data_IF_305528517741
#
_entry.id   IF_305528517741
#
_cell.length_a   1.000
_cell.length_b   1.000
_cell.length_c   1.000
_cell.angle_alpha   90.00
_cell.angle_beta   90.00
_cell.angle_gamma   90.00
#
_symmetry.space_group_name_H-M   'P 1'
#
loop_
_entity.id
_entity.type
_entity.pdbx_description
1 polymer ?
#
# COMPACT_ATOMS: atom_id res chain seq x y z
N UNK A 1 16.24 -2.53 -1.69
CA UNK A 1 16.69 -3.37 -2.80
C UNK A 1 15.57 -3.73 -3.00
N UNK A 2 14.69 -3.71 -4.31
CA UNK A 2 13.23 -3.89 -5.04
C UNK A 2 13.30 -5.96 -4.90
N UNK A 3 11.98 -6.46 -4.38
CA UNK A 3 12.26 -7.53 -5.07
C UNK A 3 11.74 -7.85 -6.16
N UNK A 4 11.71 -6.78 -7.27
CA UNK A 4 12.06 -6.20 -8.68
C UNK A 4 13.12 -7.20 -9.65
N UNK A 5 14.35 -7.32 -8.52
CA UNK A 5 15.78 -7.74 -9.51
C UNK A 5 15.52 -9.23 -9.13
N UNK A 6 14.98 -10.14 -8.84
CA UNK A 6 14.49 -11.27 -8.57
C UNK A 6 13.90 -11.97 -9.95
N UNK A 7 12.84 -11.67 -10.50
CA UNK A 7 12.47 -11.69 -11.80
C UNK A 7 13.18 -11.00 -12.62
N UNK A 8 13.76 -10.08 -13.03
CA UNK A 8 14.50 -9.63 -13.52
C UNK A 8 15.74 -10.43 -14.35
N UNK A 9 16.10 -10.96 -12.90
CA UNK A 9 17.54 -12.41 -13.52
C UNK A 9 17.19 -13.32 -14.21
N UNK A 10 16.10 -14.07 -13.81
CA UNK A 10 15.30 -14.66 -14.78
C UNK A 10 15.04 -14.39 -15.90
N UNK A 11 14.81 -13.36 -16.13
CA UNK A 11 14.86 -12.71 -17.97
C UNK A 11 15.92 -13.00 -18.36
N UNK A 12 17.44 -12.22 -17.89
CA UNK A 12 18.17 -12.53 -18.31
C UNK A 12 18.73 -13.49 -18.87
N UNK A 13 18.63 -14.76 -17.88
CA UNK A 13 19.15 -16.03 -18.43
C UNK A 13 18.87 -16.38 -19.47
N UNK A 14 17.75 -16.38 -20.00
CA UNK A 14 17.03 -16.36 -21.28
C UNK A 14 17.53 -15.46 -22.31
N UNK A 15 18.14 -14.48 -22.34
CA UNK A 15 18.82 -13.24 -23.31
C UNK A 15 20.07 -14.14 -23.46
N UNK A 16 20.89 -14.80 -22.90
CA UNK A 16 22.25 -15.23 -23.25
C UNK A 16 22.53 -16.54 -24.47
N UNK A 17 21.34 -16.58 -24.98
CA UNK A 17 21.10 -17.68 -26.61
C UNK A 17 20.96 -16.46 -27.82
N UNK A 18 22.09 -16.76 -28.62
CA UNK A 18 21.15 -16.22 -29.75
C UNK A 18 20.24 -16.28 -30.85
N UNK A 19 19.45 -16.65 -29.46
CA UNK A 19 17.78 -16.89 -29.70
C UNK A 19 17.35 -15.53 -29.68
N UNK A 20 16.74 -14.77 -30.94
CA UNK A 20 15.87 -13.88 -30.63
C UNK A 20 14.38 -14.13 -30.89
N UNK A 21 14.04 -15.18 -30.09
CA UNK A 21 12.44 -15.17 -29.78
C UNK A 21 11.55 -14.32 -28.96
N UNK A 22 11.29 -13.77 -28.73
CA UNK A 22 10.38 -13.11 -28.11
C UNK A 22 10.01 -13.67 -27.28
N UNK A 23 9.94 -13.38 -26.14
CA UNK A 23 8.85 -14.41 -24.66
C UNK A 23 8.15 -13.88 -24.97
N UNK A 24 6.90 -14.78 -25.52
CA UNK A 24 5.26 -14.36 -25.55
C UNK A 24 4.64 -14.18 -23.81
N UNK A 25 4.80 -13.23 -23.69
CA UNK A 25 4.41 -12.79 -22.17
C UNK A 25 3.48 -11.58 -21.90
N UNK A 26 2.72 -11.69 -21.58
CA UNK A 26 1.60 -10.40 -20.89
C UNK A 26 1.86 -10.60 -19.62
N UNK A 27 2.16 -9.69 -18.74
CA UNK A 27 2.13 -9.47 -17.32
C UNK A 27 1.68 -7.91 -16.61
N UNK A 28 1.12 -8.24 -15.08
CA UNK A 28 1.49 -7.59 -14.52
C UNK A 28 2.96 -6.51 -13.62
N UNK A 29 3.08 -5.69 -14.12
CA UNK A 29 3.71 -4.86 -13.63
C UNK A 29 4.38 -4.34 -12.33
N UNK A 30 3.13 -4.46 -11.73
CA UNK A 30 2.86 -4.36 -10.33
C UNK A 30 1.96 -5.29 -9.56
N UNK A 31 2.31 -6.04 -7.92
CA UNK A 31 1.62 -6.06 -7.64
C UNK A 31 0.23 -5.45 -7.06
N UNK A 32 -1.12 -5.57 -7.00
CA UNK A 32 -2.02 -5.16 -7.01
C UNK A 32 -1.97 -3.58 -6.57
N UNK A 33 -2.83 -2.99 -7.18
CA UNK A 33 -3.03 -1.21 -7.19
C UNK A 33 -3.28 -0.77 -6.18
N UNK A 34 -2.74 0.13 -4.85
CA UNK A 34 -3.53 0.58 -3.78
C UNK A 34 -4.90 0.85 -3.74
N UNK A 35 -5.38 0.42 -2.77
CA UNK A 35 -6.90 1.00 -2.47
C UNK A 35 -7.51 2.34 -1.98
N UNK A 36 -6.75 2.13 -1.08
CA UNK A 36 -6.93 3.66 -0.38
C UNK A 36 -6.16 4.93 -0.86
N UNK A 37 -6.75 5.93 -0.30
CA UNK A 37 -6.23 7.24 -1.44
C UNK A 37 -4.89 7.71 -0.28
N UNK A 38 -4.76 7.13 0.65
CA UNK A 38 -4.10 7.99 1.66
C UNK A 38 -2.94 6.71 2.56
N UNK A 39 -3.89 5.80 3.15
CA UNK A 39 -3.13 4.77 3.77
C UNK A 39 -2.98 3.56 3.17
N UNK A 40 -2.00 2.64 3.53
CA UNK A 40 -1.87 1.32 3.11
C UNK A 40 -3.01 0.88 4.03
N UNK A 41 -3.03 0.62 5.51
CA UNK A 41 -3.97 0.81 6.48
C UNK A 41 -4.79 1.60 7.32
N UNK A 42 -5.84 0.86 7.69
CA UNK A 42 -6.43 2.39 8.69
C UNK A 42 -6.87 1.22 9.45
N UNK A 43 -8.09 1.43 10.51
CA UNK A 43 -8.95 0.91 11.56
C UNK A 43 -10.44 1.20 10.58
N UNK A 44 -10.93 -0.48 10.90
CA UNK A 44 -11.82 -0.29 10.36
C UNK A 44 -13.09 0.68 10.73
N UNK A 45 -13.14 1.09 12.02
CA UNK A 45 -14.20 1.86 12.29
C UNK A 45 -13.77 3.36 11.82
N UNK A 46 -13.02 3.62 11.40
CA UNK A 46 -12.88 4.99 10.15
C UNK A 46 -12.82 4.60 9.29
N UNK A 47 -12.90 3.85 8.70
CA UNK A 47 -12.73 3.31 7.19
C UNK A 47 -14.39 3.34 6.74
N UNK A 48 -15.32 2.61 7.59
CA UNK A 48 -16.90 2.68 7.39
C UNK A 48 -17.44 3.86 7.65
N UNK A 49 -16.90 4.74 8.62
CA UNK A 49 -17.21 6.04 8.86
C UNK A 49 -17.12 6.97 7.77
N UNK A 50 -16.36 6.61 6.53
CA UNK A 50 -16.40 7.93 5.44
C UNK A 50 -15.72 6.67 4.11
N UNK A 51 -16.43 5.79 3.63
CA UNK A 51 -15.52 4.99 2.41
C UNK A 51 -15.63 5.56 1.55
N UNK A 52 -16.10 6.66 0.67
CA UNK A 52 -16.34 7.53 -0.33
C UNK A 52 -14.90 8.21 -0.24
N UNK A 53 -14.13 8.64 0.74
CA UNK A 53 -13.31 9.49 1.18
C UNK A 53 -11.61 8.69 1.29
N UNK A 54 -11.71 7.82 1.36
CA UNK A 54 -10.81 6.53 1.97
C UNK A 54 -10.37 6.02 0.55
N UNK A 55 -11.21 5.80 -0.11
CA UNK A 55 -11.44 4.80 -1.08
C UNK A 55 -10.88 5.33 -2.52
N UNK A 56 -9.85 5.18 -3.33
CA UNK A 56 -9.35 5.57 -4.62
C UNK A 56 -10.70 5.77 -5.44
N UNK A 57 -10.50 6.37 -6.60
CA UNK A 57 -11.92 7.07 -7.39
C UNK A 57 -11.87 5.60 -8.24
N UNK A 58 -10.56 4.69 -9.10
CA UNK A 58 -10.35 3.69 -9.78
C UNK A 58 -8.90 3.05 -9.36
N UNK A 59 -8.79 2.10 -9.87
CA UNK A 59 -7.57 0.91 -9.59
C UNK A 59 -6.86 1.33 -11.05
N UNK A 60 -5.34 1.59 -10.67
CA UNK A 60 -4.04 2.34 -11.49
C UNK A 60 -3.97 0.75 -12.01
N UNK A 61 -3.86 0.23 -13.14
CA UNK A 61 -3.40 -1.13 -13.34
C UNK A 61 -2.43 -0.64 -14.53
N UNK A 62 -1.07 -1.39 -14.29
CA UNK A 62 0.07 -1.20 -15.53
C UNK A 62 0.36 -3.03 -15.76
N UNK A 63 0.41 -2.89 -17.27
CA UNK A 63 0.71 -4.16 -17.64
C UNK A 63 1.87 -4.24 -18.85
N UNK A 64 2.66 -4.86 -18.89
CA UNK A 64 3.92 -5.09 -19.62
C UNK A 64 3.84 -6.28 -20.86
N UNK A 65 3.71 -6.29 -21.80
CA UNK A 65 3.31 -6.87 -22.87
C UNK A 65 5.24 -7.13 -23.73
N UNK A 66 5.56 -8.34 -23.51
CA UNK A 66 7.00 -8.68 -24.28
C UNK A 66 7.44 -9.08 -25.59
N UNK A 67 5.68 -9.03 -26.14
CA UNK A 67 5.84 -9.55 -28.22
C UNK A 67 6.12 -8.18 -28.60
N UNK A 68 6.30 -8.59 -30.02
CA UNK A 68 6.32 -7.98 -30.80
C UNK A 68 4.89 -7.07 -31.57
N UNK A 69 3.65 -7.63 -30.85
CA UNK A 69 2.39 -7.73 -31.38
C UNK A 69 1.64 -7.35 -30.32
N UNK A 70 0.55 -6.63 -30.53
CA UNK A 70 -0.76 -5.96 -29.90
C UNK A 70 -1.20 -7.50 -29.40
N UNK A 71 -1.34 -7.36 -27.74
CA UNK A 71 -1.97 -8.82 -27.47
C UNK A 71 -3.27 -8.29 -26.86
N UNK A 72 -4.75 -8.49 -27.23
CA UNK A 72 -5.56 -8.51 -26.74
C UNK A 72 -5.51 -9.39 -25.51
N UNK A 73 -6.16 -9.31 -24.33
CA UNK A 73 -6.48 -10.03 -22.97
C UNK A 73 -7.75 -9.52 -22.56
N UNK A 74 -8.20 -10.73 -21.67
CA UNK A 74 -9.20 -10.49 -20.78
C UNK A 74 -8.65 -10.02 -19.71
N UNK A 75 -9.32 -8.64 -18.76
CA UNK A 75 -8.83 -8.24 -17.75
C UNK A 75 -10.12 -8.60 -16.57
N UNK A 76 -9.90 -9.34 -15.21
CA UNK A 76 -11.02 -9.24 -14.48
C UNK A 76 -10.14 -8.55 -13.16
N UNK A 77 -10.77 -8.04 -11.92
CA UNK A 77 -10.49 -8.07 -10.56
C UNK A 77 -11.85 -9.15 -9.72
N UNK A 78 -11.30 -9.91 -8.55
CA UNK A 78 -12.35 -10.23 -7.76
C UNK A 78 -11.48 -10.03 -6.44
N UNK A 79 -12.66 -9.58 -5.11
CA UNK A 79 -12.56 -8.84 -3.84
C UNK A 79 -13.53 -10.40 -3.19
N UNK A 80 -12.57 -10.91 -2.18
CA UNK A 80 -12.89 -11.87 -1.65
C UNK A 80 -12.78 -11.09 -0.22
N UNK A 81 -13.99 -11.49 1.01
CA UNK A 81 -14.06 -11.40 2.72
C UNK A 81 -13.36 -12.10 3.22
N UNK A 82 -12.61 -12.05 4.42
CA UNK A 82 -11.80 -12.87 5.29
C UNK A 82 -12.68 -14.55 5.37
N UNK A 83 -13.43 -14.54 5.33
CA UNK A 83 -13.82 -15.95 5.22
C UNK A 83 -14.02 -16.86 3.51
N UNK A 84 -12.95 -15.77 2.80
CA UNK A 84 -12.86 -16.72 1.21
C UNK A 84 -14.13 -16.16 0.55
N UNK A 85 -15.24 -15.69 0.63
CA UNK A 85 -16.02 -15.32 0.20
C UNK A 85 -15.93 -14.63 -0.84
N UNK A 86 -16.51 -14.56 -2.54
CA UNK A 86 -16.40 -13.90 -3.31
C UNK A 86 -17.14 -12.58 -2.87
N UNK A 87 -17.13 -11.30 -2.73
CA UNK A 87 -18.38 -10.28 -2.58
C UNK A 87 -18.39 -8.81 -3.60
N UNK A 88 -17.49 -8.90 -4.25
CA UNK A 88 -17.75 -8.44 -5.60
C UNK A 88 -17.04 -8.90 -6.72
N UNK A 89 -16.96 -8.55 -7.66
CA UNK A 89 -16.25 -9.03 -9.07
C UNK A 89 -16.19 -7.87 -9.90
N UNK A 90 -15.17 -7.42 -11.31
CA UNK A 90 -15.09 -6.42 -11.98
C UNK A 90 -15.15 -7.20 -13.51
N UNK A 91 -15.48 -7.09 -14.59
CA UNK A 91 -17.04 -6.17 -14.80
C UNK A 91 -17.96 -7.00 -14.10
N UNK A 92 -18.60 -5.91 -13.73
CA UNK A 92 -19.90 -6.44 -12.85
C UNK A 92 -20.94 -7.01 -13.98
N UNK A 93 -20.77 -6.25 -15.29
CA UNK A 93 -21.99 -6.49 -16.41
C UNK A 93 -21.50 -8.23 -17.03
N UNK A 94 -22.59 -8.95 -17.08
CA UNK A 94 -22.39 -10.34 -17.26
C UNK A 94 -22.25 -10.86 -16.67
N UNK A 95 -22.37 -10.87 -15.60
CA UNK A 95 -21.83 -12.06 -14.10
C UNK A 95 -20.69 -12.39 -14.25
N UNK A 96 -20.58 -13.07 -12.94
CA UNK A 96 -19.67 -13.78 -12.08
C UNK A 96 -17.76 -14.00 -13.47
N UNK A 97 -18.05 -14.33 -14.14
CA UNK A 97 -17.51 -14.88 -15.47
C UNK A 97 -17.00 -13.77 -16.48
N UNK A 98 -17.81 -12.77 -16.22
CA UNK A 98 -17.59 -11.76 -16.81
C UNK A 98 -16.30 -10.87 -16.82
N UNK A 99 -15.51 -10.30 -18.16
CA UNK A 99 -14.48 -10.11 -18.15
C UNK A 99 -14.05 -8.54 -19.22
N UNK A 100 -13.17 -7.84 -19.23
CA UNK A 100 -12.66 -6.53 -19.99
C UNK A 100 -11.89 -6.64 -20.77
N UNK A 101 -12.18 -6.23 -22.55
CA UNK A 101 -11.16 -6.81 -23.08
C UNK A 101 -10.16 -5.69 -23.20
N UNK A 102 -9.09 -5.76 -23.20
CA UNK A 102 -7.95 -4.67 -23.17
C UNK A 102 -6.88 -5.34 -24.48
N UNK A 103 -6.38 -3.95 -24.98
CA UNK A 103 -5.59 -4.01 -26.17
C UNK A 103 -4.16 -3.96 -25.87
N UNK A 104 -2.88 -4.43 -25.34
CA UNK A 104 -1.95 -4.11 -24.67
C UNK A 104 -0.90 -4.04 -25.88
N UNK A 105 -0.42 -2.62 -26.63
CA UNK A 105 0.99 -2.85 -27.19
C UNK A 105 1.88 -3.18 -26.89
N UNK A 106 2.85 -3.14 -27.63
CA UNK A 106 4.28 -4.62 -27.24
C UNK A 106 5.11 -2.82 -26.47
N UNK A 107 5.72 -3.88 -25.99
CA UNK A 107 6.71 -3.07 -24.77
C UNK A 107 7.76 -2.19 -25.26
N UNK A 108 8.60 -2.86 -26.49
CA UNK A 108 9.60 -2.33 -27.30
C UNK A 108 9.09 -0.91 -28.12
N UNK A 109 7.36 -0.64 -28.30
CA UNK A 109 7.19 0.33 -29.15
C UNK A 109 6.76 1.37 -27.85
N UNK A 110 5.59 0.59 -27.05
CA UNK A 110 4.94 1.89 -25.78
C UNK A 110 5.51 1.73 -24.83
N UNK A 111 6.58 1.06 -24.09
CA UNK A 111 6.59 0.59 -22.73
C UNK A 111 5.63 0.17 -22.03
N UNK A 112 5.51 0.07 -20.71
CA UNK A 112 4.34 -0.65 -20.29
C UNK A 112 2.88 0.38 -20.81
N UNK A 113 1.95 -0.18 -20.46
CA UNK A 113 0.59 0.12 -20.79
C UNK A 113 -0.13 0.04 -19.83
N UNK A 114 -0.56 1.60 -19.59
CA UNK A 114 -1.08 1.87 -17.87
C UNK A 114 -3.07 1.84 -18.18
N UNK A 115 -4.14 1.33 -17.64
CA UNK A 115 -5.44 1.64 -17.69
C UNK A 115 -5.93 1.50 -16.08
N UNK A 116 -7.15 2.75 -16.55
CA UNK A 116 -7.50 2.73 -14.93
C UNK A 116 -9.28 1.34 -15.19
N UNK A 117 -9.23 1.05 -13.60
CA UNK A 117 -10.43 0.43 -14.19
C UNK A 117 -11.06 0.47 -12.99
N UNK A 118 -12.51 0.58 -12.83
CA UNK A 118 -13.38 1.42 -12.08
C UNK A 118 -13.11 1.15 -10.82
N UNK A 119 -13.50 1.85 -9.78
CA UNK A 119 -13.09 1.58 -8.14
C UNK A 119 -14.36 0.64 -7.60
N UNK A 120 -14.23 0.03 -6.59
CA UNK A 120 -15.01 -1.14 -6.52
C UNK A 120 -16.26 -0.30 -5.99
N UNK A 121 -17.54 -0.53 -6.33
CA UNK A 121 -18.89 0.06 -5.94
C UNK A 121 -18.94 -0.23 -4.80
N UNK A 122 -19.12 1.26 -4.14
CA UNK A 122 -19.02 0.95 -2.64
C UNK A 122 -20.97 1.19 -2.30
N UNK A 123 -20.92 -0.03 -2.27
CA UNK A 123 -22.70 -0.37 -1.40
C UNK A 123 -22.19 -1.45 0.23
N UNK A 124 -23.32 -1.05 0.51
CA UNK A 124 -23.04 -2.07 2.56
C UNK A 124 -22.99 -3.25 2.01
N UNK A 125 -23.14 -3.68 0.82
CA UNK A 125 -23.24 -5.61 0.78
C UNK A 125 -21.87 -5.91 0.69
N UNK A 126 -20.53 -4.97 0.41
CA UNK A 126 -19.04 -5.35 0.53
C UNK A 126 -18.51 -4.62 1.35
N UNK A 127 -18.79 -4.28 2.16
CA UNK A 127 -18.28 -3.76 3.37
C UNK A 127 -19.60 -3.22 4.28
N UNK A 128 -19.86 -4.32 4.87
CA UNK A 128 -21.19 -3.94 5.64
C UNK A 128 -20.42 -3.13 7.05
N UNK A 129 -21.30 -2.69 7.72
CA UNK A 129 -21.25 -2.08 8.94
C UNK A 129 -21.51 -3.14 9.69
N UNK A 130 -20.28 -3.80 10.40
CA UNK A 130 -20.33 -4.84 11.16
C UNK A 130 -20.16 -4.73 12.25
N UNK A 131 -20.35 -5.61 13.47
CA UNK A 131 -19.51 -4.93 14.84
C UNK A 131 -18.27 -5.39 15.01
N UNK A 132 -17.66 -5.97 14.00
CA UNK A 132 -16.54 -6.14 14.04
C UNK A 132 -15.20 -4.87 14.06
N UNK A 133 -14.20 -4.85 15.03
CA UNK A 133 -13.19 -3.96 15.25
C UNK A 133 -12.46 -3.83 13.99
N UNK A 134 -12.44 -4.82 13.09
CA UNK A 134 -11.52 -5.46 12.05
C UNK A 134 -12.22 -5.80 10.65
N UNK A 135 -11.24 -5.86 9.96
CA UNK A 135 -11.65 -6.73 7.80
C UNK A 135 -10.69 -7.02 7.47
N UNK A 136 -10.64 -8.06 6.94
CA UNK A 136 -9.70 -8.42 5.55
C UNK A 136 -10.14 -8.59 4.32
N UNK A 137 -9.58 -7.67 3.11
CA UNK A 137 -10.35 -8.42 1.73
C UNK A 137 -8.66 -9.04 1.04
N UNK A 138 -9.23 -10.02 0.27
CA UNK A 138 -8.04 -10.05 -0.91
C UNK A 138 -8.48 -9.84 -2.01
N UNK A 139 -7.48 -8.55 -2.88
CA UNK A 139 -8.24 -8.00 -3.89
C UNK A 139 -7.42 -9.19 -4.91
N UNK A 140 -8.20 -10.01 -5.62
CA UNK A 140 -7.31 -10.86 -6.93
C UNK A 140 -7.75 -10.30 -8.49
N UNK A 141 -5.92 -9.54 -8.85
CA UNK A 141 -6.73 -9.05 -10.12
C UNK A 141 -5.93 -10.04 -10.97
N UNK A 142 -6.70 -10.45 -12.29
CA UNK A 142 -6.06 -11.55 -13.31
C UNK A 142 -6.28 -11.20 -14.87
N UNK A 143 -5.63 -11.41 -15.50
CA UNK A 143 -5.93 -11.30 -16.79
C UNK A 143 -5.58 -12.66 -17.48
N UNK A 144 -6.37 -13.24 -19.12
CA UNK A 144 -6.63 -13.96 -19.70
C UNK A 144 -5.77 -13.98 -20.77
N UNK A 145 -4.35 -14.71 -21.12
CA UNK A 145 -3.75 -13.94 -22.11
C UNK A 145 -3.80 -15.58 -23.14
N UNK A 146 -2.94 -15.14 -24.13
CA UNK A 146 -3.09 -16.11 -25.31
C UNK A 146 -2.43 -17.73 -25.04
N UNK A 147 -2.89 -18.90 -25.15
CA UNK A 147 -2.37 -20.19 -24.86
C UNK A 147 -0.87 -20.39 -24.53
N UNK A 148 -0.28 -19.85 -25.31
CA UNK A 148 1.49 -19.68 -25.52
C UNK A 148 2.05 -18.94 -24.55
N UNK A 149 1.05 -18.18 -23.81
CA UNK A 149 1.92 -17.27 -23.09
C UNK A 149 2.15 -17.49 -21.59
N UNK A 150 3.10 -17.25 -20.33
CA UNK A 150 3.87 -17.20 -19.77
C UNK A 150 2.61 -16.89 -18.14
N UNK A 151 1.51 -18.20 -18.19
CA UNK A 151 0.71 -18.24 -17.26
C UNK A 151 0.88 -17.40 -15.70
N UNK A 152 2.18 -18.03 -15.17
CA UNK A 152 2.63 -17.58 -13.58
C UNK A 152 2.06 -16.40 -13.11
N UNK A 153 2.60 -14.93 -14.00
CA UNK A 153 2.59 -13.44 -13.34
C UNK A 153 0.77 -12.87 -13.83
N UNK A 154 0.23 -14.22 -14.58
CA UNK A 154 -1.32 -13.71 -15.28
C UNK A 154 -1.96 -13.40 -13.76
N UNK A 155 -1.48 -13.52 -12.98
CA UNK A 155 -2.43 -12.90 -11.33
C UNK A 155 -1.69 -12.44 -10.46
N UNK A 156 -2.38 -11.41 -9.84
CA UNK A 156 -1.32 -10.62 -8.97
C UNK A 156 -2.87 -10.44 -7.63
N UNK A 157 -2.18 -10.49 -6.41
CA UNK A 157 -3.03 -10.63 -5.33
C UNK A 157 -2.82 -9.53 -4.13
N UNK A 158 -3.30 -8.68 -3.71
CA UNK A 158 -3.43 -7.55 -2.29
C UNK A 158 -4.15 -8.15 -1.98
N UNK A 159 -3.82 -8.15 -0.31
CA UNK A 159 -4.79 -8.19 0.99
C UNK A 159 -4.87 -6.90 1.52
N UNK A 160 -6.15 -6.00 1.88
CA UNK A 160 -5.81 -4.78 2.18
C UNK A 160 -6.84 -5.09 4.37
N UNK A 161 -6.07 -4.79 4.45
CA UNK A 161 -6.38 -4.58 6.21
C UNK A 161 -7.11 -3.48 6.61
N UNK A 162 -7.95 -3.85 7.58
CA UNK A 162 -8.72 -2.57 8.34
C UNK A 162 -8.52 -3.40 9.62
N UNK A 163 -7.22 -3.00 10.36
CA UNK A 163 -7.70 -3.22 11.82
C UNK A 163 -7.56 -1.67 12.96
N UNK A 164 -6.22 -1.94 13.81
CA UNK A 164 -6.67 -0.74 14.67
C UNK A 164 -5.43 0.32 14.31
N UNK A 165 -4.91 0.33 13.49
CA UNK A 165 -3.90 1.36 13.64
C UNK A 165 -3.89 2.34 11.79
N UNK A 166 -3.42 2.70 11.81
CA UNK A 166 -3.22 3.91 10.60
C UNK A 166 -1.15 3.56 10.18
N UNK A 167 -1.04 3.30 9.17
CA UNK A 167 0.01 3.22 8.16
C UNK A 167 -0.11 3.66 7.09
N UNK A 168 1.37 4.13 6.80
CA UNK A 168 1.57 4.65 5.42
C UNK A 168 2.44 3.37 4.56
N UNK A 169 3.24 2.96 5.23
CA UNK A 169 4.34 2.08 5.12
C UNK A 169 3.36 0.83 5.06
N UNK A 170 3.91 0.25 3.44
CA UNK A 170 3.40 -1.41 3.04
C UNK A 170 4.44 -2.44 4.09
N UNK A 171 5.40 -2.07 5.20
CA UNK A 171 6.45 -3.39 5.39
C UNK A 171 7.61 -3.53 4.91
N UNK A 172 7.72 -2.57 4.27
CA UNK A 172 8.82 -2.52 3.20
C UNK A 172 9.46 -1.05 3.34
N UNK A 173 11.05 -0.77 3.66
CA UNK A 173 11.50 0.97 3.56
C UNK A 173 12.23 1.24 2.42
N UNK A 174 11.71 1.45 1.32
CA UNK A 174 12.07 1.79 0.07
C UNK A 174 13.30 3.14 0.52
N UNK A 175 13.24 4.06 1.35
CA UNK A 175 14.26 4.92 2.28
C UNK A 175 13.93 5.10 3.49
N UNK A 176 15.07 5.71 4.34
CA UNK A 176 15.48 6.28 5.53
C UNK A 176 15.58 7.59 5.53
N UNK A 177 15.35 8.14 6.58
CA UNK A 177 15.29 9.89 6.06
C UNK A 177 16.07 10.15 7.76
N UNK A 178 17.25 11.21 7.50
CA UNK A 178 17.56 11.60 8.88
C UNK A 178 17.62 12.97 8.59
N UNK A 179 17.67 13.29 10.25
CA UNK A 179 17.81 14.96 10.81
C UNK A 179 19.12 14.91 11.65
N UNK A 180 19.91 15.81 10.92
CA UNK A 180 21.66 16.36 11.10
C UNK A 180 21.65 17.67 12.54
N UNK A 181 20.36 17.93 12.50
CA UNK A 181 20.51 19.64 13.29
C UNK A 181 19.54 18.89 14.83
N UNK A 182 20.35 19.99 15.58
CA UNK A 182 19.73 19.55 17.25
C UNK A 182 18.28 20.50 16.98
N UNK A 183 16.69 20.38 17.33
CA UNK A 183 15.67 20.96 17.63
C UNK A 183 15.16 20.94 16.17
N UNK A 184 15.52 20.05 14.76
CA UNK A 184 15.10 19.52 13.95
C UNK A 184 13.76 18.91 14.12
N UNK A 185 12.83 18.89 13.74
CA UNK A 185 11.62 17.84 13.43
C UNK A 185 11.28 17.65 11.86
N UNK A 186 10.94 16.69 12.65
CA UNK A 186 9.75 15.52 11.46
C UNK A 186 8.69 15.50 11.31
N UNK A 187 7.10 15.21 10.83
CA UNK A 187 6.04 15.27 11.34
C UNK A 187 5.32 14.92 10.34
N UNK A 188 4.38 13.66 10.42
CA UNK A 188 3.53 12.84 9.12
C UNK A 188 2.21 13.02 10.00
N UNK A 189 1.48 13.91 8.87
CA UNK A 189 0.00 14.03 8.98
C UNK A 189 -0.92 13.01 9.31
N UNK A 190 -1.73 12.69 10.11
CA UNK A 190 -2.50 12.00 9.99
C UNK A 190 -4.32 12.33 9.90
N UNK A 191 -5.37 12.03 9.48
CA UNK A 191 -6.74 12.50 9.62
C UNK A 191 -7.40 11.24 9.81
N UNK A 192 -8.23 11.53 10.98
CA UNK A 192 -9.23 10.73 11.67
C UNK A 192 -10.65 11.00 10.90
N UNK A 193 -11.42 9.90 10.82
CA UNK A 193 -12.65 10.13 10.40
C UNK A 193 -13.77 10.62 11.59
N UNK A 194 -13.27 10.45 12.53
CA UNK A 194 -13.88 10.20 14.25
C UNK A 194 -13.28 10.55 15.27
N UNK A 195 -13.66 10.86 16.78
CA UNK A 195 -13.18 10.96 17.33
C UNK A 195 -12.22 10.06 18.17
N UNK A 196 -11.11 9.71 18.29
CA UNK A 196 -10.42 8.40 18.97
C UNK A 196 -9.08 8.89 19.68
N UNK A 197 -8.73 7.89 20.61
CA UNK A 197 -7.58 8.23 21.82
C UNK A 197 -6.23 7.25 20.60
N UNK A 198 -5.17 8.02 20.45
CA UNK A 198 -3.97 7.66 20.25
C UNK A 198 -3.43 7.36 21.46
N UNK A 199 -2.60 5.94 21.22
CA UNK A 199 -2.04 5.06 22.50
C UNK A 199 -0.58 4.51 22.12
N UNK A 200 -0.30 3.86 20.89
CA UNK A 200 0.63 3.76 20.20
C UNK A 200 1.57 4.22 19.23
N UNK A 201 2.50 4.22 19.33
CA UNK A 201 3.33 5.26 18.00
C UNK A 201 4.31 4.24 17.45
N UNK A 202 3.91 4.00 15.94
CA UNK A 202 5.07 3.02 15.50
C UNK A 202 6.28 3.14 14.57
N UNK A 203 7.63 2.94 15.18
CA UNK A 203 8.54 3.69 13.98
C UNK A 203 9.47 2.53 14.16
N UNK A 204 10.00 2.87 12.97
CA UNK A 204 11.04 2.19 12.31
C UNK A 204 12.30 3.07 11.88
N UNK A 205 13.71 2.62 13.19
CA UNK A 205 14.87 2.55 12.86
C UNK A 205 15.84 2.07 12.11
N UNK A 206 16.22 2.92 11.39
CA UNK A 206 17.47 1.85 10.61
C UNK A 206 18.91 1.96 11.08
N UNK A 207 19.58 0.60 11.57
CA UNK A 207 20.79 1.06 12.04
C UNK A 207 21.87 1.56 11.18
N UNK A 208 22.41 2.15 11.49
CA UNK A 208 23.66 2.90 10.54
C UNK A 208 25.41 2.09 11.47
N UNK A 209 26.42 2.95 10.46
CA UNK A 209 27.63 2.38 10.47
C UNK A 209 28.05 2.77 12.25
N UNK A 210 27.27 3.71 13.04
CA UNK A 210 27.43 4.14 14.24
C UNK A 210 26.22 3.67 15.52
N UNK A 211 26.57 3.35 16.35
CA UNK A 211 25.52 2.54 17.11
C UNK A 211 24.57 3.68 17.98
N UNK A 212 23.64 3.99 17.96
CA UNK A 212 22.73 5.35 18.25
C UNK A 212 21.64 4.77 19.70
N UNK A 213 22.13 3.56 20.04
CA UNK A 213 20.73 2.98 20.85
C UNK A 213 20.81 3.83 22.19
N UNK A 214 21.93 4.53 22.34
CA UNK A 214 21.85 5.41 23.62
C UNK A 214 21.58 7.10 23.13
N UNK A 215 21.20 7.48 21.88
CA UNK A 215 20.55 8.37 21.08
C UNK A 215 19.12 8.92 21.70
N UNK A 216 18.80 9.61 22.24
CA UNK A 216 17.34 9.47 22.47
C UNK A 216 16.60 10.42 21.34
N UNK A 217 15.46 10.69 20.63
CA UNK A 217 14.69 11.57 20.65
C UNK A 217 13.35 12.17 21.30
N UNK A 218 12.73 13.43 20.99
CA UNK A 218 11.28 13.85 21.60
C UNK A 218 10.13 12.93 20.55
N UNK A 219 9.37 12.04 21.00
CA UNK A 219 7.99 11.57 20.53
C UNK A 219 7.57 13.03 20.48
N UNK A 220 6.83 13.69 19.43
CA UNK A 220 6.01 14.49 19.49
C UNK A 220 4.31 14.44 19.07
N UNK A 221 3.45 15.03 19.18
CA UNK A 221 1.41 15.15 18.90
C UNK A 221 1.68 16.42 18.70
N UNK A 222 1.19 16.88 17.45
CA UNK A 222 0.81 17.85 17.57
C UNK A 222 -0.61 18.55 17.01
N UNK A 223 -1.53 19.33 16.99
CA UNK A 223 -2.83 19.82 16.73
C UNK A 223 -2.35 20.26 15.01
N UNK A 224 -3.27 20.01 14.21
CA UNK A 224 -3.59 20.73 13.31
C UNK A 224 -3.60 22.23 13.13
N UNK A 225 -2.57 22.95 12.71
CA UNK A 225 -2.78 24.43 12.63
C UNK A 225 -2.64 24.95 10.91
N UNK A 226 -3.93 24.89 10.41
CA UNK A 226 -3.78 25.04 9.25
C UNK A 226 -2.91 24.17 7.75
N UNK A 227 -3.05 22.83 8.22
CA UNK A 227 -2.24 22.43 7.12
C UNK A 227 -0.65 22.08 7.58
N UNK A 228 -0.14 22.44 9.04
CA UNK A 228 0.89 22.23 9.52
C UNK A 228 0.65 21.72 11.10
N UNK A 229 1.81 21.31 11.51
CA UNK A 229 2.13 21.05 13.36
C UNK A 229 2.12 22.57 13.71
N UNK A 230 0.99 22.28 14.62
CA UNK A 230 0.56 23.73 16.00
C UNK A 230 1.13 23.41 17.08
N UNK A 231 0.08 23.39 18.25
CA UNK A 231 0.68 23.33 19.40
C UNK A 231 0.73 21.66 19.30
N UNK A 232 1.91 21.78 20.62
CA UNK A 232 2.26 20.23 20.88
C UNK A 232 0.86 20.19 21.84
N UNK A 233 0.32 18.52 21.63
CA UNK A 233 -0.83 18.17 22.46
C UNK A 233 0.39 17.03 23.46
N UNK A 234 1.61 16.22 22.98
CA UNK A 234 2.07 15.34 23.43
C UNK A 234 3.86 15.43 23.34
N UNK A 235 4.51 15.28 24.43
CA UNK A 235 5.89 14.97 23.66
C UNK A 235 6.53 14.51 25.16
N UNK A 236 7.52 13.29 24.59
CA UNK A 236 8.06 12.26 25.56
C UNK A 236 9.44 12.35 25.06
N UNK A 237 10.27 11.88 25.90
CA UNK A 237 11.89 11.91 25.26
C UNK A 237 11.69 10.24 25.33
N UNK A 238 12.28 9.32 24.74
CA UNK A 238 12.31 7.98 24.10
C UNK A 238 13.69 7.89 23.59
N UNK A 239 14.26 6.74 23.94
CA UNK A 239 15.28 5.83 23.36
C UNK A 239 15.06 5.48 21.43
N UNK A 240 15.87 5.44 21.22
CA UNK A 240 15.76 5.12 19.96
C UNK A 240 16.17 3.29 20.25
N UNK A 241 15.18 2.73 19.24
CA UNK A 241 15.51 1.30 19.62
C UNK A 241 15.53 0.10 18.12
N UNK A 242 16.86 -0.65 17.68
CA UNK A 242 16.28 -0.79 16.83
C UNK A 242 16.28 -2.19 16.94
N UNK A 243 14.94 -2.36 15.77
CA UNK A 243 14.43 -4.13 16.12
C UNK A 243 15.07 -4.93 14.41
N UNK A 244 14.74 -5.90 14.53
CA UNK A 244 15.23 -7.55 13.47
C UNK A 244 14.59 -6.17 12.07
N UNK A 245 15.23 -6.81 10.94
CA UNK A 245 14.67 -6.44 9.72
C UNK A 245 13.79 -6.22 9.42
N UNK A 246 12.65 -5.27 9.05
CA UNK A 246 11.22 -5.28 8.71
C UNK A 246 10.47 -4.87 10.12
N UNK A 247 10.88 -4.73 11.21
CA UNK A 247 10.05 -4.71 12.20
C UNK A 247 9.99 -3.45 13.10
N UNK A 248 8.64 -2.76 13.35
CA UNK A 248 8.34 -1.39 14.32
C UNK A 248 8.80 -1.60 15.19
N UNK A 249 9.04 -0.38 16.22
CA UNK A 249 9.12 -0.45 17.56
C UNK A 249 8.39 0.67 17.88
N UNK A 250 7.41 -0.18 19.31
CA UNK A 250 6.30 0.88 19.93
C UNK A 250 6.50 1.35 20.37
N UNK A 251 6.28 2.45 20.57
CA UNK A 251 6.31 3.93 21.47
C UNK A 251 5.15 3.74 22.08
N UNK A 252 4.96 3.54 23.25
CA UNK A 252 3.93 3.40 24.20
C UNK A 252 3.57 5.27 24.87
N UNK A 253 2.54 5.80 24.32
CA UNK A 253 2.37 7.00 25.35
C UNK A 253 1.56 7.10 26.46
N UNK A 254 2.59 7.48 27.52
CA UNK A 254 1.93 7.54 29.04
C UNK A 254 0.49 7.65 29.46
N UNK A 255 0.00 8.92 28.70
CA UNK A 255 -1.55 9.09 28.90
C UNK A 255 -1.97 8.56 27.49
N UNK A 256 -3.20 8.44 26.84
CA UNK A 256 -3.87 8.40 25.48
C UNK A 256 -4.09 9.73 25.08
N UNK A 257 -3.74 10.36 24.20
CA UNK A 257 -4.03 11.50 23.27
C UNK A 257 -5.64 11.53 22.54
N UNK A 258 -6.54 12.05 23.10
CA UNK A 258 -7.55 12.40 22.93
C UNK A 258 -7.44 13.43 20.92
N UNK A 259 -7.93 12.47 19.95
CA UNK A 259 -7.49 13.43 18.69
C UNK A 259 -8.90 13.58 18.20
N UNK A 260 -9.00 14.53 17.35
CA UNK A 260 -10.01 14.58 16.33
C UNK A 260 -9.79 15.02 14.85
N UNK A 261 -10.09 14.93 13.67
CA UNK A 261 -9.61 15.32 12.70
C UNK A 261 -8.20 15.11 12.06
N UNK A 262 -7.23 16.01 11.21
CA UNK A 262 -6.23 15.95 10.92
C UNK A 262 -5.46 16.55 12.13
N UNK A 263 -4.25 15.73 12.52
CA UNK A 263 -2.84 16.14 13.49
C UNK A 263 -1.76 15.50 13.32
N UNK A 264 -0.89 15.66 13.69
CA UNK A 264 0.56 15.22 12.95
C UNK A 264 1.31 14.30 14.26
N UNK A 265 2.13 13.78 14.31
CA UNK A 265 3.01 12.50 14.31
C UNK A 265 4.38 12.58 14.35
N UNK A 266 5.52 13.13 15.19
CA UNK A 266 6.28 12.64 14.38
C UNK A 266 7.70 13.03 16.27
N UNK A 267 8.95 13.34 15.76
CA UNK A 267 9.93 13.46 16.64
C UNK A 267 10.77 14.71 16.18
N UNK A 268 11.58 15.16 17.54
CA UNK A 268 12.30 16.09 17.48
C UNK A 268 13.71 15.85 17.99
N UNK A 269 14.71 16.36 17.18
CA UNK A 269 15.98 15.86 17.13
C UNK A 269 16.64 16.27 19.07
N UNK A 270 16.77 15.76 19.89
CA UNK A 270 17.00 16.84 21.18
C UNK A 270 18.86 16.30 20.92
N UNK A 271 19.62 15.66 20.24
CA UNK A 271 20.97 15.46 20.35
C UNK A 271 21.36 15.59 19.14
#
# INVERSE_FOLDING_TARGET
FDHWNIDYVKLDEYNNSSDTSFINDVAFVRNTPQILKRYREMPWIHFVNDVSQEMNDSLYIILRNNTDIIQSIDYRYDVYNQNGNLVYHYPVLGGNNSTRNVDVPPFAISGTYAFNSPPIMLNNQIFPVSSSDSAEFIFRNSIKTQPSDFKNNDTVFHLQRFYSHFAYDDGSAESAYGINVQGAKLAYEFKLNRPDTLRIVQMKFVEMHEDLTDNKFALTIWENNNGNPGQELYKDTVEIEYKDRGKFTNYYLKNGVGLIGTFFVGWEQIT
#
